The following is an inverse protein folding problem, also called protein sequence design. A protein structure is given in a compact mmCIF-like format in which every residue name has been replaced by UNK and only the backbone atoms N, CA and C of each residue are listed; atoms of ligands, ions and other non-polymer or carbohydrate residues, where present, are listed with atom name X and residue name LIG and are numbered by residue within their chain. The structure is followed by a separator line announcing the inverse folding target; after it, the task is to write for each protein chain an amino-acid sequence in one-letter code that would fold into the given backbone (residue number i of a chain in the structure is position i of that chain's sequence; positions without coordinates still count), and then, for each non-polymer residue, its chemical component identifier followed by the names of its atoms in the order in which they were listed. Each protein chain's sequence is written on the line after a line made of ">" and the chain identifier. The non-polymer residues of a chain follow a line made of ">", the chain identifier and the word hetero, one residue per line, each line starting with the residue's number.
data_IF_627766554621
#
_entry.id   IF_627766554621
#
_cell.length_a   1.000
_cell.length_b   1.000
_cell.length_c   1.000
_cell.angle_alpha   90.00
_cell.angle_beta   90.00
_cell.angle_gamma   90.00
#
_symmetry.space_group_name_H-M   'P 1'
#
loop_
_entity.id
_entity.type
_entity.pdbx_description
1 polymer ?
#
# COMPACT_ATOMS: atom_id res chain seq x y z
N UNK A 1 50.82 -67.68 8.91
CA UNK A 1 49.80 -66.77 7.86
C UNK A 1 48.67 -66.36 8.15
N UNK A 2 48.34 -65.04 8.95
CA UNK A 2 46.76 -64.55 9.52
C UNK A 2 47.03 -63.06 8.81
N UNK A 3 45.78 -63.26 7.79
CA UNK A 3 45.13 -62.12 6.70
C UNK A 3 44.23 -60.88 7.83
N UNK A 4 44.66 -60.09 8.24
CA UNK A 4 43.76 -59.25 8.47
C UNK A 4 42.94 -58.60 7.45
N UNK A 5 41.79 -58.39 7.80
CA UNK A 5 40.64 -57.52 6.95
C UNK A 5 40.15 -56.62 7.50
N UNK A 6 40.69 -55.31 6.56
CA UNK A 6 40.14 -53.93 7.09
C UNK A 6 38.70 -53.93 7.03
N UNK A 7 37.62 -53.68 7.44
CA UNK A 7 36.89 -53.08 7.99
C UNK A 7 36.68 -51.51 7.94
N UNK A 8 36.59 -51.12 6.14
CA UNK A 8 36.32 -49.43 6.21
C UNK A 8 34.94 -49.30 6.39
N UNK A 9 34.47 -48.73 7.61
CA UNK A 9 32.99 -48.02 8.10
C UNK A 9 32.84 -46.90 7.08
N UNK A 10 32.22 -46.38 5.71
CA UNK A 10 31.75 -45.32 5.29
C UNK A 10 30.96 -44.95 6.09
N UNK A 11 31.26 -43.64 6.81
CA UNK A 11 30.00 -42.90 7.19
C UNK A 11 29.13 -42.26 5.86
N UNK A 12 27.82 -42.98 5.42
CA UNK A 12 27.19 -41.78 4.95
C UNK A 12 26.74 -40.76 5.41
N UNK A 13 26.99 -39.31 5.47
CA UNK A 13 26.59 -38.38 6.00
C UNK A 13 25.30 -38.01 5.37
N UNK A 14 23.90 -38.48 5.25
CA UNK A 14 22.76 -37.96 4.81
C UNK A 14 22.81 -36.44 5.17
N UNK A 15 23.09 -35.53 4.59
CA UNK A 15 23.25 -34.31 4.31
C UNK A 15 21.29 -33.57 3.76
N UNK A 16 20.39 -33.83 4.98
CA UNK A 16 19.27 -33.35 4.86
C UNK A 16 19.24 -31.69 4.51
N UNK A 17 18.93 -31.64 3.39
CA UNK A 17 19.14 -30.44 2.79
C UNK A 17 17.23 -29.81 3.21
N UNK A 18 17.38 -28.68 4.31
CA UNK A 18 16.42 -28.15 4.47
C UNK A 18 16.02 -27.15 3.29
N UNK A 19 15.38 -27.30 2.35
CA UNK A 19 14.60 -26.60 1.59
C UNK A 19 13.61 -26.20 2.22
N UNK A 20 14.03 -24.56 2.34
CA UNK A 20 13.88 -23.18 3.09
C UNK A 20 12.65 -22.90 2.26
N UNK A 21 11.16 -23.17 2.74
CA UNK A 21 9.86 -23.13 2.23
C UNK A 21 9.91 -21.22 2.42
N UNK A 22 10.53 -20.37 2.85
CA UNK A 22 10.30 -19.34 2.77
C UNK A 22 10.23 -18.48 1.56
N UNK A 23 10.47 -18.95 0.38
CA UNK A 23 10.31 -18.16 -1.18
C UNK A 23 8.64 -18.48 -1.61
N UNK A 24 7.63 -19.15 -0.93
CA UNK A 24 6.70 -19.37 -1.78
C UNK A 24 5.34 -18.42 -1.82
N UNK A 25 5.71 -16.80 -1.27
CA UNK A 25 4.76 -16.15 -0.68
C UNK A 25 5.26 -14.86 -0.97
N UNK A 26 4.92 -13.87 -1.34
CA UNK A 26 5.47 -12.28 -1.27
C UNK A 26 3.95 -11.21 -1.27
N UNK A 27 4.00 -10.50 -0.02
CA UNK A 27 2.93 -9.69 0.06
C UNK A 27 3.41 -8.12 -0.98
N UNK A 28 2.79 -7.81 -2.15
CA UNK A 28 3.10 -7.04 -2.99
C UNK A 28 2.44 -5.45 -2.85
N UNK A 29 1.61 -5.54 -2.31
CA UNK A 29 0.57 -4.82 -1.21
C UNK A 29 -0.36 -5.19 -0.73
N UNK A 30 -1.78 -4.46 0.15
CA UNK A 30 -2.54 -4.65 0.74
C UNK A 30 -3.74 -5.60 0.29
N UNK A 31 -3.81 -5.66 -1.32
CA UNK A 31 -4.98 -6.07 -1.85
C UNK A 31 -4.05 -6.87 -2.80
N UNK A 32 -2.97 -7.56 -3.22
CA UNK A 32 -2.07 -8.35 -4.18
C UNK A 32 -0.86 -8.77 -2.96
N UNK A 33 -1.02 -10.29 -3.28
CA UNK A 33 -0.09 -11.19 -2.82
C UNK A 33 0.31 -12.02 -4.55
N UNK A 34 1.54 -12.60 -4.20
CA UNK A 34 1.76 -13.31 -5.27
C UNK A 34 1.94 -14.43 -4.36
N UNK A 35 1.75 -15.66 -4.29
CA UNK A 35 1.31 -17.31 -3.72
C UNK A 35 1.77 -18.39 -5.10
N UNK A 36 2.86 -18.85 -4.57
CA UNK A 36 3.08 -20.20 -5.00
C UNK A 36 3.55 -19.81 -6.80
N UNK A 37 4.11 -18.36 -6.74
CA UNK A 37 4.40 -17.82 -8.00
C UNK A 37 3.40 -17.07 -9.23
N UNK A 38 2.16 -17.18 -8.18
CA UNK A 38 0.41 -16.86 -9.14
C UNK A 38 0.46 -15.39 -8.25
N UNK A 39 0.17 -14.23 -8.71
CA UNK A 39 -0.39 -13.44 -8.48
C UNK A 39 -1.73 -12.93 -8.25
N UNK A 40 -2.08 -12.87 -6.82
CA UNK A 40 -3.13 -12.85 -6.84
C UNK A 40 -4.22 -11.68 -6.14
N UNK A 41 -5.26 -10.81 -6.55
CA UNK A 41 -5.68 -10.31 -6.38
C UNK A 41 -6.76 -10.31 -5.43
N UNK A 42 -7.00 -9.70 -4.37
CA UNK A 42 -8.05 -10.16 -3.47
C UNK A 42 -9.41 -9.59 -3.67
N UNK A 43 -10.41 -10.35 -3.97
CA UNK A 43 -11.74 -10.02 -4.58
C UNK A 43 -12.20 -8.80 -3.97
N UNK A 44 -13.24 -7.80 -4.21
CA UNK A 44 -14.10 -6.94 -3.81
C UNK A 44 -13.66 -6.05 -3.06
N UNK A 45 -12.58 -5.93 -3.03
CA UNK A 45 -11.68 -4.99 -2.08
C UNK A 45 -10.88 -3.94 -2.74
N UNK A 46 -10.26 -2.84 -2.41
CA UNK A 46 -9.24 -2.27 -3.06
C UNK A 46 -8.15 -1.19 -1.90
N UNK A 47 -6.68 -1.83 -2.05
CA UNK A 47 -6.11 -0.54 -0.97
C UNK A 47 -5.29 0.24 -1.35
N UNK A 48 -4.88 1.17 -0.09
CA UNK A 48 -4.52 2.42 -0.86
C UNK A 48 -2.51 1.64 -1.69
N UNK A 49 -2.41 2.47 -2.63
CA UNK A 49 -1.40 2.01 -3.43
C UNK A 49 0.27 2.13 -2.47
N UNK A 50 0.87 1.92 -2.67
CA UNK A 50 2.42 1.64 -1.92
C UNK A 50 2.92 2.95 -1.76
N UNK A 51 2.47 3.98 -2.75
CA UNK A 51 3.35 5.34 -2.34
C UNK A 51 2.30 6.18 -2.32
N UNK A 52 1.13 5.87 -1.91
CA UNK A 52 -0.25 6.79 -1.75
C UNK A 52 -0.15 7.09 0.03
N UNK A 53 -0.08 8.50 0.13
CA UNK A 53 0.08 9.46 1.31
C UNK A 53 -1.63 9.74 1.99
N UNK A 54 -1.54 9.23 2.91
CA UNK A 54 -2.68 9.41 3.55
C UNK A 54 -2.81 10.34 5.04
N UNK A 55 -3.45 11.14 5.86
CA UNK A 55 -3.42 12.20 6.98
C UNK A 55 -3.93 11.63 8.25
N UNK A 56 -3.10 11.20 9.44
CA UNK A 56 -3.57 10.27 10.47
C UNK A 56 -4.87 11.36 10.92
N UNK A 57 -5.23 10.94 12.35
CA UNK A 57 -6.01 11.98 13.37
C UNK A 57 -5.10 12.70 13.87
N UNK A 58 -3.88 12.92 13.58
CA UNK A 58 -2.63 13.97 14.11
C UNK A 58 -2.76 14.97 13.02
N UNK A 59 -3.30 14.98 11.95
CA UNK A 59 -2.90 15.67 10.55
C UNK A 59 -1.80 15.62 10.03
N UNK A 60 -0.98 14.57 10.72
CA UNK A 60 0.32 13.69 10.45
C UNK A 60 0.12 13.20 8.92
N UNK A 61 0.99 13.49 7.98
CA UNK A 61 0.93 12.34 6.59
C UNK A 61 2.08 11.23 6.96
N UNK A 62 1.42 10.41 6.20
CA UNK A 62 1.89 8.58 6.36
C UNK A 62 1.98 8.24 5.22
N UNK A 63 2.41 7.04 4.59
CA UNK A 63 2.47 6.25 3.22
C UNK A 63 1.45 5.12 3.65
N UNK A 64 0.11 5.38 4.05
CA UNK A 64 -1.01 4.39 4.31
C UNK A 64 -0.72 3.53 3.27
N UNK A 65 -0.29 3.32 2.20
CA UNK A 65 -0.37 1.60 1.46
C UNK A 65 0.41 0.94 2.00
N UNK A 66 1.54 1.63 2.24
CA UNK A 66 2.99 0.81 3.11
C UNK A 66 2.09 0.20 4.48
N UNK A 67 1.32 1.29 5.88
CA UNK A 67 0.91 0.85 7.10
C UNK A 67 -0.34 -0.41 6.25
N UNK A 68 -0.89 -0.48 5.68
CA UNK A 68 -1.87 -1.21 5.09
C UNK A 68 -1.17 -2.63 4.67
N UNK A 69 -0.34 -2.90 3.90
CA UNK A 69 0.64 -3.92 3.72
C UNK A 69 1.50 -4.37 5.01
N UNK A 70 1.81 -3.86 5.50
CA UNK A 70 2.55 -4.29 7.15
C UNK A 70 1.32 -4.93 7.97
N UNK A 71 0.26 -4.48 7.73
CA UNK A 71 -0.70 -4.83 8.74
C UNK A 71 -1.28 -6.08 8.18
N UNK A 72 -1.31 -6.58 6.55
CA UNK A 72 -1.41 -7.66 6.16
C UNK A 72 -0.11 -8.44 6.63
N UNK A 73 1.11 -7.91 6.35
CA UNK A 73 1.97 -8.87 7.00
C UNK A 73 1.87 -9.32 8.70
N UNK A 74 1.50 -8.52 9.13
CA UNK A 74 1.26 -9.00 10.59
C UNK A 74 -0.14 -9.31 10.74
N UNK A 75 -0.73 -9.87 9.92
CA UNK A 75 -1.67 -10.77 10.21
C UNK A 75 -1.27 -11.92 10.17
N UNK A 76 -0.82 -12.36 8.71
CA UNK A 76 0.17 -13.55 8.72
C UNK A 76 1.17 -13.94 9.23
N UNK A 77 1.83 -13.06 10.23
CA UNK A 77 3.25 -13.96 10.81
C UNK A 77 2.35 -14.03 12.15
N UNK A 78 1.29 -13.25 12.43
CA UNK A 78 0.40 -14.14 14.06
C UNK A 78 -0.36 -15.16 13.69
N UNK A 79 -0.27 -16.18 12.53
CA UNK A 79 -0.58 -17.33 12.76
C UNK A 79 0.43 -18.32 11.40
N UNK A 80 1.49 -18.49 12.10
CA UNK A 80 2.82 -19.32 11.49
C UNK A 80 2.21 -20.63 11.10
N UNK A 81 1.48 -21.18 11.20
CA UNK A 81 1.07 -22.24 11.53
C UNK A 81 -0.16 -22.24 10.59
N UNK A 82 -0.78 -21.60 10.01
CA UNK A 82 -1.96 -21.56 8.99
C UNK A 82 -1.13 -21.11 7.71
N UNK A 83 -2.15 -22.04 6.68
CA UNK A 83 -1.78 -21.58 5.20
C UNK A 83 -2.81 -20.74 4.83
N UNK A 84 -2.62 -20.18 3.81
CA UNK A 84 -3.62 -19.33 2.86
C UNK A 84 -3.73 -19.78 2.06
N UNK A 85 -5.52 -20.12 2.34
CA UNK A 85 -6.22 -20.73 0.99
C UNK A 85 -7.08 -19.72 0.44
N UNK A 86 -7.43 -19.67 -0.83
CA UNK A 86 -7.89 -18.55 -1.83
C UNK A 86 -9.13 -19.04 -2.88
N UNK A 87 -10.40 -19.06 -3.04
CA UNK A 87 -10.67 -19.33 -3.80
C UNK A 87 -11.04 -18.12 -4.74
N UNK A 88 -10.64 -19.13 -6.04
CA UNK A 88 -10.66 -18.55 -7.23
C UNK A 88 -12.11 -18.00 -8.09
N UNK A 89 -12.05 -16.92 -8.35
CA UNK A 89 -13.11 -16.16 -8.86
C UNK A 89 -13.04 -15.57 -10.86
N UNK A 90 -11.77 -15.61 -11.10
CA UNK A 90 -11.29 -15.97 -12.24
C UNK A 90 -9.78 -15.08 -12.19
N UNK A 91 -9.94 -14.50 -13.59
CA UNK A 91 -8.93 -13.78 -13.88
C UNK A 91 -8.98 -11.87 -14.10
N UNK A 92 -7.57 -11.31 -13.56
CA UNK A 92 -8.16 -10.08 -14.51
C UNK A 92 -7.45 -10.04 -15.75
N UNK A 93 -7.77 -8.44 -16.18
CA UNK A 93 -7.31 -8.08 -17.49
C UNK A 93 -5.40 -7.92 -17.62
N UNK A 94 -4.91 -7.95 -16.54
CA UNK A 94 -3.54 -8.61 -16.35
C UNK A 94 -2.71 -9.71 -16.08
N UNK A 95 -3.73 -10.83 -15.97
CA UNK A 95 -3.39 -12.15 -15.45
C UNK A 95 -3.38 -12.39 -14.14
N UNK A 96 -3.85 -11.67 -13.48
CA UNK A 96 -3.95 -11.97 -11.52
C UNK A 96 -5.14 -12.32 -11.45
N UNK A 97 -4.94 -13.96 -11.06
CA UNK A 97 -6.07 -14.41 -10.27
C UNK A 97 -6.78 -13.52 -9.34
N UNK A 98 -8.34 -13.80 -9.65
CA UNK A 98 -8.93 -12.97 -8.69
C UNK A 98 -9.55 -13.53 -7.39
N UNK A 99 -9.38 -13.64 -6.38
CA UNK A 99 -9.83 -14.58 -5.21
C UNK A 99 -10.97 -13.90 -3.49
N UNK A 100 -11.30 -14.92 -3.02
CA UNK A 100 -11.77 -14.55 -1.83
C UNK A 100 -10.89 -15.65 -1.08
N UNK A 101 -9.80 -14.92 0.00
CA UNK A 101 -8.41 -15.70 0.53
C UNK A 101 -8.98 -15.69 2.00
N UNK A 102 -8.37 -16.39 2.89
CA UNK A 102 -8.70 -16.90 4.22
C UNK A 102 -6.86 -17.73 4.76
N UNK A 103 -7.00 -17.10 5.83
CA UNK A 103 -5.63 -17.67 6.81
C UNK A 103 -6.34 -18.23 7.98
N UNK A 104 -6.40 -19.63 8.44
CA UNK A 104 -7.12 -20.25 9.29
C UNK A 104 -8.64 -20.01 9.08
N UNK A 105 -9.08 -19.69 10.08
CA UNK A 105 -10.79 -18.64 9.98
C UNK A 105 -10.73 -17.48 9.69
N UNK A 106 -9.75 -16.50 9.75
CA UNK A 106 -10.08 -15.15 8.86
C UNK A 106 -10.25 -15.08 7.76
N UNK A 107 -11.51 -14.83 7.19
CA UNK A 107 -11.26 -14.12 5.92
C UNK A 107 -10.53 -12.79 5.36
N UNK A 108 -9.27 -12.87 4.93
CA UNK A 108 -8.42 -11.59 4.83
C UNK A 108 -8.92 -10.77 4.34
N UNK A 109 -9.97 -10.35 2.88
CA UNK A 109 -10.55 -9.75 2.46
C UNK A 109 -11.51 -8.75 3.15
N UNK A 110 -12.15 -9.42 3.95
CA UNK A 110 -13.13 -8.81 5.24
C UNK A 110 -12.57 -8.46 6.14
N UNK A 111 -10.98 -9.00 6.80
CA UNK A 111 -10.64 -8.22 7.66
C UNK A 111 -10.05 -7.11 7.50
N UNK A 112 -9.46 -6.93 6.33
CA UNK A 112 -8.35 -5.62 5.63
C UNK A 112 -9.84 -4.57 5.83
N UNK A 113 -10.67 -4.59 5.12
CA UNK A 113 -12.11 -3.87 4.97
C UNK A 113 -12.19 -3.43 6.30
N UNK A 114 -12.74 -4.28 7.46
CA UNK A 114 -12.86 -3.78 8.90
C UNK A 114 -12.27 -3.26 10.10
N UNK A 115 -10.70 -3.70 9.23
CA UNK A 115 -9.80 -3.02 10.23
C UNK A 115 -8.77 -1.61 9.53
N UNK A 116 -9.71 -1.12 8.38
CA UNK A 116 -9.69 0.02 7.49
C UNK A 116 -7.90 -0.24 7.08
N UNK A 117 -7.96 -1.01 6.39
CA UNK A 117 -6.48 -0.87 5.50
C UNK A 117 -7.10 -0.94 4.05
N UNK A 118 -8.28 -1.60 3.57
CA UNK A 118 -8.44 -1.73 2.21
C UNK A 118 -10.17 -0.84 2.35
N UNK A 119 -10.43 -0.78 1.61
CA UNK A 119 -11.79 -0.10 0.70
C UNK A 119 -12.75 -1.06 -0.20
N UNK A 120 -13.87 -1.29 0.17
CA UNK A 120 -14.82 -2.23 -0.60
C UNK A 120 -14.98 -1.57 -1.73
N UNK A 121 -14.41 -2.30 -2.97
CA UNK A 121 -14.73 -1.81 -4.00
C UNK A 121 -16.01 -2.43 -4.74
N UNK A 122 -16.70 -1.50 -4.43
CA UNK A 122 -18.54 -1.72 -4.92
C UNK A 122 -18.53 -1.90 -6.63
N UNK A 123 -17.47 -1.65 -7.42
CA UNK A 123 -17.77 -1.65 -8.57
C UNK A 123 -17.64 -3.01 -8.87
N UNK A 124 -17.20 -3.98 -8.32
CA UNK A 124 -16.68 -5.31 -8.58
C UNK A 124 -18.24 -6.01 -7.47
N UNK A 125 -18.19 -5.54 -6.35
CA UNK A 125 -18.69 -6.61 -5.14
C UNK A 125 -19.30 -5.84 -4.10
N UNK A 126 -20.50 -5.61 -3.70
CA UNK A 126 -21.22 -4.86 -2.93
C UNK A 126 -20.90 -6.00 -1.39
N UNK A 127 -19.87 -7.09 -1.28
CA UNK A 127 -20.10 -7.71 -0.66
C UNK A 127 -19.84 -7.28 1.34
N UNK A 128 -18.31 -6.65 1.15
CA UNK A 128 -17.82 -5.82 2.10
C UNK A 128 -18.31 -4.55 2.56
N UNK A 129 -19.54 -4.13 1.85
CA UNK A 129 -20.34 -2.53 2.45
C UNK A 129 -20.52 -2.53 3.67
N UNK A 130 -20.86 -3.61 4.27
CA UNK A 130 -21.38 -3.28 5.92
C UNK A 130 -19.89 -3.66 6.55
N UNK A 131 -18.69 -4.34 6.18
CA UNK A 131 -17.38 -4.03 7.45
C UNK A 131 -16.74 -2.85 6.69
N UNK A 132 -17.03 -2.19 5.30
CA UNK A 132 -16.43 -0.82 5.66
C UNK A 132 -17.20 0.49 6.69
N UNK A 133 -18.40 0.10 6.10
CA UNK A 133 -19.53 1.25 7.33
C UNK A 133 -19.00 0.93 8.95
N UNK A 134 -18.30 -0.33 9.44
CA UNK A 134 -17.95 -0.56 10.53
C UNK A 134 -16.67 -0.25 10.68
N UNK A 135 -15.86 -0.08 9.83
CA UNK A 135 -14.67 0.48 10.13
C UNK A 135 -14.84 1.86 10.07
N UNK A 136 -16.02 2.68 9.30
CA UNK A 136 -15.41 4.43 9.23
C UNK A 136 -15.89 4.23 10.17
N UNK A 137 -17.33 3.97 11.41
CA UNK A 137 -17.87 4.39 12.36
C UNK A 137 -17.20 4.19 13.32
N UNK A 138 -16.13 3.46 13.52
CA UNK A 138 -15.08 2.83 14.25
C UNK A 138 -13.68 3.86 14.42
N UNK A 139 -13.38 4.24 13.41
CA UNK A 139 -12.49 5.26 12.65
C UNK A 139 -11.44 4.54 13.00
N UNK A 140 -11.10 3.24 12.21
CA UNK A 140 -9.85 2.66 12.30
C UNK A 140 -9.24 2.53 10.91
N UNK A 141 -8.30 1.90 10.90
CA UNK A 141 -7.10 2.25 9.83
C UNK A 141 -6.86 3.80 8.99
N UNK A 142 -7.15 3.80 7.93
CA UNK A 142 -7.04 5.32 7.04
C UNK A 142 -8.27 6.09 6.88
N UNK A 143 -9.48 5.00 8.07
CA UNK A 143 -10.52 5.97 8.80
C UNK A 143 -10.42 7.01 9.31
N UNK A 144 -9.34 6.95 10.43
CA UNK A 144 -8.92 7.85 11.59
C UNK A 144 -8.80 9.10 11.25
N UNK A 145 -8.18 9.23 9.60
CA UNK A 145 -7.87 10.51 9.09
C UNK A 145 -7.92 10.98 7.82
N UNK A 146 -7.73 11.54 6.82
CA UNK A 146 -8.00 11.83 5.71
C UNK A 146 -7.63 11.20 4.69
N UNK A 147 -7.34 10.54 3.64
CA UNK A 147 -7.03 9.53 2.36
C UNK A 147 -7.69 10.19 1.08
N UNK A 148 -7.21 10.00 -0.34
CA UNK A 148 -7.77 9.92 -1.16
C UNK A 148 -8.69 8.39 -1.68
N UNK A 149 -9.45 7.96 -2.18
CA UNK A 149 -9.52 6.03 -2.25
C UNK A 149 -8.83 6.13 -3.51
N UNK A 150 -8.40 4.74 -3.18
CA UNK A 150 -7.05 4.25 -4.03
C UNK A 150 -7.68 4.12 -5.54
N UNK A 151 -8.56 4.33 -5.96
CA UNK A 151 -9.26 4.08 -7.44
C UNK A 151 -9.05 5.56 -8.40
N UNK A 152 -9.50 6.58 -7.12
CA UNK A 152 -9.17 8.36 -7.02
C UNK A 152 -7.53 8.71 -7.65
N UNK A 153 -6.95 7.97 -6.60
CA UNK A 153 -5.55 8.26 -6.36
C UNK A 153 -4.89 7.98 -7.95
N UNK A 154 -4.84 6.52 -8.27
CA UNK A 154 -4.51 5.84 -9.32
C UNK A 154 -5.38 6.86 -10.73
N UNK A 155 -6.13 7.44 -10.77
CA UNK A 155 -6.69 8.30 -11.46
C UNK A 155 -5.81 9.74 -11.99
N UNK A 156 -4.95 10.06 -10.84
CA UNK A 156 -4.29 11.54 -10.16
C UNK A 156 -4.71 12.17 -9.46
N UNK A 157 -5.83 11.83 -8.27
CA UNK A 157 -6.16 12.38 -7.66
C UNK A 157 -5.10 12.58 -6.26
N UNK A 158 -4.35 13.74 -5.73
CA UNK A 158 -3.66 13.71 -4.71
C UNK A 158 -4.32 13.94 -3.61
N UNK A 159 -3.59 14.02 -2.58
CA UNK A 159 -4.28 13.48 -1.21
C UNK A 159 -3.24 15.74 -0.93
N UNK A 160 -4.03 16.62 -1.52
CA UNK A 160 -3.76 18.14 -1.43
C UNK A 160 -4.35 17.94 -0.26
N UNK A 161 -3.44 18.03 0.83
CA UNK A 161 -3.58 18.81 1.92
C UNK A 161 -4.16 20.46 1.44
N UNK A 162 -5.29 20.12 1.66
CA UNK A 162 -5.77 21.46 1.37
C UNK A 162 -5.02 22.19 2.56
N UNK A 163 -3.91 22.83 2.20
CA UNK A 163 -3.26 24.19 3.05
C UNK A 163 -3.84 24.46 3.67
N UNK A 164 -4.81 24.39 5.26
CA UNK A 164 -5.62 24.88 5.63
C UNK A 164 -5.43 26.71 4.92
N UNK A 165 -6.69 27.30 4.97
CA UNK A 165 -6.36 28.55 4.07
C UNK A 165 -6.35 29.49 6.07
N UNK A 166 -5.11 29.41 6.57
CA UNK A 166 -4.84 29.56 7.37
C UNK A 166 -4.86 31.31 6.74
N UNK A 167 -5.09 31.89 7.92
CA UNK A 167 -5.55 33.62 7.01
C UNK A 167 -3.99 34.06 6.54
N UNK A 168 -2.88 33.44 6.87
CA UNK A 168 -1.72 34.22 6.39
C UNK A 168 -1.46 33.48 4.78
N UNK A 169 -2.28 33.79 4.11
CA UNK A 169 -2.39 33.64 2.10
C UNK A 169 -0.87 33.49 2.43
N UNK A 170 -0.04 32.26 1.88
CA UNK A 170 0.69 32.48 0.96
C UNK A 170 0.91 32.99 -0.37
N UNK A 171 0.89 34.19 -0.67
CA UNK A 171 0.53 34.88 -1.93
C UNK A 171 1.61 35.25 -3.29
N UNK A 172 2.79 35.04 -2.77
CA UNK A 172 4.45 34.76 -3.48
C UNK A 172 4.68 33.84 -4.21
N UNK A 173 4.40 34.14 -5.85
CA UNK A 173 4.85 32.84 -6.05
C UNK A 173 6.08 32.82 -6.57
N UNK A 174 6.98 31.64 -6.37
CA UNK A 174 8.20 31.30 -6.85
C UNK A 174 8.28 30.68 -7.65
N UNK A 175 8.60 30.83 -8.91
CA UNK A 175 9.18 30.39 -10.22
C UNK A 175 10.26 30.39 -10.63
N UNK A 176 10.80 29.16 -11.47
CA UNK A 176 11.94 28.78 -12.03
C UNK A 176 12.25 29.21 -13.35
N UNK A 177 13.08 30.23 -14.02
CA UNK A 177 13.31 30.43 -15.04
C UNK A 177 13.63 29.08 -16.01
N UNK A 178 13.92 29.41 -17.30
CA UNK A 178 14.05 28.40 -18.21
C UNK A 178 16.10 28.68 -18.04
N UNK A 179 16.46 29.75 -17.56
CA UNK A 179 18.28 29.57 -17.62
C UNK A 179 18.07 29.41 -15.81
N UNK A 180 17.32 29.10 -15.02
CA UNK A 180 17.33 28.45 -13.74
C UNK A 180 17.11 29.16 -12.21
N UNK A 181 17.08 30.78 -13.28
CA UNK A 181 16.83 32.13 -12.67
C UNK A 181 15.72 31.82 -11.24
N UNK A 182 15.57 32.29 -10.15
CA UNK A 182 14.63 32.39 -9.40
C UNK A 182 13.80 33.58 -9.28
N UNK A 183 12.65 33.55 -9.71
CA UNK A 183 11.47 34.81 -10.07
C UNK A 183 10.56 34.49 -8.75
N UNK A 184 9.90 35.74 -7.90
CA UNK A 184 9.28 35.50 -7.11
C UNK A 184 8.35 36.76 -7.89
N UNK A 185 6.59 35.91 -7.90
CA UNK A 185 5.82 37.48 -8.24
C UNK A 185 4.64 37.31 -7.06
N UNK A 186 4.60 38.90 -6.65
CA UNK A 186 3.74 39.67 -6.00
C UNK A 186 2.37 39.19 -6.85
N UNK A 187 1.42 38.99 -5.69
CA UNK A 187 -0.52 39.15 -5.96
C UNK A 187 -0.49 39.95 -7.13
N UNK A 188 -0.37 41.43 -6.88
CA UNK A 188 -0.56 42.18 -7.70
C UNK A 188 0.70 42.43 -9.12
N UNK A 189 1.48 41.63 -9.20
CA UNK A 189 2.18 41.67 -10.63
C UNK A 189 2.27 41.27 -11.59
N UNK A 190 2.20 42.25 -12.52
CA UNK A 190 1.95 41.92 -14.04
C UNK A 190 1.81 40.20 -14.73
N UNK A 191 2.65 39.94 -13.98
CA UNK A 191 2.80 38.05 -14.65
C UNK A 191 2.38 37.20 -13.36
N UNK A 192 1.69 37.46 -12.46
CA UNK A 192 1.17 36.65 -11.49
C UNK A 192 -0.10 35.23 -12.02
N UNK A 193 -1.02 36.07 -12.62
CA UNK A 193 -2.06 35.45 -12.85
C UNK A 193 -1.67 34.06 -14.29
N UNK A 194 -0.05 35.02 -15.03
CA UNK A 194 0.16 33.76 -15.77
C UNK A 194 1.26 32.75 -15.53
N UNK A 195 1.58 33.09 -14.21
CA UNK A 195 2.42 32.59 -13.61
C UNK A 195 2.28 30.85 -12.95
N UNK A 196 2.30 29.87 -13.34
CA UNK A 196 1.95 28.44 -12.67
C UNK A 196 2.94 28.05 -12.08
N UNK A 197 2.67 27.32 -10.96
CA UNK A 197 3.95 27.03 -9.91
C UNK A 197 3.61 24.91 -9.82
N UNK A 198 5.21 24.96 -10.44
CA UNK A 198 5.64 23.45 -11.10
C UNK A 198 6.46 23.42 -9.67
N UNK A 199 5.57 22.15 -8.30
CA UNK A 199 6.20 21.92 -7.52
C UNK A 199 7.30 20.99 -7.50
N UNK A 200 7.37 19.80 -8.95
CA UNK A 200 7.95 18.99 -9.52
C UNK A 200 9.63 19.67 -9.80
N UNK A 201 9.15 20.98 -10.61
CA UNK A 201 10.89 21.85 -10.57
C UNK A 201 11.25 22.37 -9.34
N UNK A 202 10.97 22.32 -8.34
CA UNK A 202 11.13 22.88 -6.63
C UNK A 202 10.66 24.02 -6.83
N UNK A 203 9.64 24.97 -7.83
CA UNK A 203 8.85 25.98 -7.29
C UNK A 203 7.73 25.81 -6.30
N UNK A 204 7.92 26.81 -5.84
CA UNK A 204 6.92 27.21 -4.62
C UNK A 204 6.27 28.40 -4.23
N UNK A 205 5.26 28.50 -2.88
CA UNK A 205 4.56 29.30 -2.82
C UNK A 205 5.51 29.93 -1.22
N UNK A 206 5.61 31.57 -1.28
CA UNK A 206 5.62 31.76 -0.33
C UNK A 206 4.68 32.66 0.83
N UNK A 207 5.13 32.81 1.64
CA UNK A 207 3.82 33.71 2.84
C UNK A 207 5.02 34.88 2.99
N UNK A 208 3.97 35.91 2.92
CA UNK A 208 4.78 37.52 3.81
C UNK A 208 4.91 36.94 5.19
N UNK A 209 5.76 37.10 5.55
CA UNK A 209 5.94 37.63 7.03
C UNK A 209 5.44 38.93 7.97
#
# INVERSE_FOLDING_TARGET
>A
MKKSFKIICGLITFMCSVQSWASEMRIIDADTIELYGKKIRFNGIDAPEMKQKCEDKNRKMYFCGISSRDALESLILKMPDQMIECQYRGKDVYDRFIADCSIGKININMWLVENGWALAYRKYSKKYVKNENIAKSNRVGIWSGKFVKPWDWRRGERFNAKISKSKNKCLIKGNISSSGERIYHLEDGPNYNQTKISIERGERWFCSS
#
